data_IF_473610128595
#
_entry.id   IF_473610128595
#
_cell.length_a   1.000
_cell.length_b   1.000
_cell.length_c   1.000
_cell.angle_alpha   90.00
_cell.angle_beta   90.00
_cell.angle_gamma   90.00
#
_symmetry.space_group_name_H-M   'P 1'
#
loop_
_entity.id
_entity.type
_entity.pdbx_description
1 polymer ?
2 non-polymer ?
3 non-polymer ?
4 water ?
#
# COMPACT_ATOMS: atom_id res chain seq x y z
N UNK A 4 10.00 -14.26 -31.05
CA UNK A 4 9.87 -14.74 -29.63
C UNK A 4 8.72 -15.76 -29.48
N UNK A 5 8.96 -16.83 -28.73
CA UNK A 5 8.06 -18.00 -28.66
C UNK A 5 6.82 -17.69 -27.83
N UNK A 6 5.65 -18.11 -28.35
CA UNK A 6 4.34 -17.83 -27.72
C UNK A 6 4.00 -18.93 -26.73
N UNK A 7 3.50 -18.54 -25.56
CA UNK A 7 2.93 -19.46 -24.56
C UNK A 7 1.41 -19.26 -24.57
N UNK A 8 0.67 -20.36 -24.62
CA UNK A 8 -0.79 -20.39 -24.61
C UNK A 8 -1.24 -21.17 -23.38
N UNK A 9 -2.13 -20.57 -22.59
CA UNK A 9 -2.69 -21.18 -21.38
C UNK A 9 -4.23 -21.04 -21.39
N UNK A 10 -4.90 -21.93 -20.65
CA UNK A 10 -6.32 -21.80 -20.37
C UNK A 10 -6.44 -21.17 -18.99
N UNK A 11 -6.71 -19.87 -18.97
CA UNK A 11 -6.74 -19.05 -17.76
C UNK A 11 -8.17 -18.61 -17.39
N UNK A 12 -8.38 -18.48 -16.08
CA UNK A 12 -9.68 -18.17 -15.47
C UNK A 12 -9.73 -16.67 -15.14
N UNK A 13 -10.80 -15.94 -15.56
CA UNK A 13 -10.97 -14.52 -15.17
C UNK A 13 -11.01 -14.27 -13.64
N UNK A 14 -10.36 -13.19 -13.21
CA UNK A 14 -10.28 -12.83 -11.79
C UNK A 14 -11.61 -12.45 -11.17
N UNK A 15 -12.41 -11.69 -11.92
CA UNK A 15 -13.78 -11.32 -11.56
C UNK A 15 -14.81 -12.15 -12.34
N UNK A 16 -16.03 -12.22 -11.82
CA UNK A 16 -17.12 -12.99 -12.43
C UNK A 16 -17.02 -14.49 -12.18
N UNK A 17 -17.99 -15.29 -12.69
CA UNK A 17 -17.98 -16.74 -12.48
C UNK A 17 -16.86 -17.45 -13.27
N UNK A 18 -16.55 -18.67 -12.85
CA UNK A 18 -15.44 -19.44 -13.44
C UNK A 18 -15.74 -19.83 -14.89
N UNK A 19 -15.26 -19.02 -15.84
CA UNK A 19 -15.38 -19.25 -17.29
C UNK A 19 -13.98 -19.17 -17.93
N UNK A 20 -13.19 -20.27 -17.85
CA UNK A 20 -11.82 -20.21 -18.39
C UNK A 20 -11.73 -20.00 -19.91
N UNK A 21 -10.71 -19.25 -20.34
CA UNK A 21 -10.51 -18.85 -21.72
C UNK A 21 -9.06 -19.09 -22.09
N UNK A 22 -8.84 -19.36 -23.38
CA UNK A 22 -7.49 -19.38 -23.93
C UNK A 22 -6.92 -17.96 -23.92
N UNK A 23 -5.69 -17.85 -23.39
CA UNK A 23 -4.92 -16.59 -23.33
C UNK A 23 -3.51 -16.95 -23.82
N UNK A 24 -3.03 -16.17 -24.81
CA UNK A 24 -1.70 -16.31 -25.36
C UNK A 24 -0.84 -15.10 -24.96
N UNK A 25 0.45 -15.35 -24.71
CA UNK A 25 1.41 -14.29 -24.40
C UNK A 25 2.83 -14.64 -24.82
N UNK A 26 3.65 -13.59 -24.87
CA UNK A 26 5.03 -13.67 -25.36
C UNK A 26 5.92 -12.56 -24.73
N UNK A 27 7.21 -12.60 -25.04
CA UNK A 27 8.23 -11.65 -24.53
C UNK A 27 8.36 -11.68 -23.00
N UNK A 28 8.48 -12.89 -22.45
CA UNK A 28 8.58 -13.12 -21.02
C UNK A 28 9.99 -12.75 -20.56
N UNK A 29 10.07 -11.97 -19.50
CA UNK A 29 11.34 -11.63 -18.84
C UNK A 29 11.15 -11.53 -17.34
N UNK A 30 12.16 -11.98 -16.59
CA UNK A 30 12.15 -12.01 -15.12
C UNK A 30 12.35 -10.57 -14.66
N UNK A 31 11.46 -10.10 -13.78
CA UNK A 31 11.54 -8.75 -13.19
C UNK A 31 11.51 -8.65 -11.65
N UNK A 32 11.17 -9.73 -10.95
CA UNK A 32 11.42 -9.84 -9.50
C UNK A 32 11.43 -11.28 -9.01
N UNK A 33 12.00 -11.50 -7.83
CA UNK A 33 11.82 -12.76 -7.08
C UNK A 33 11.65 -12.50 -5.56
N UNK A 34 11.35 -13.57 -4.83
CA UNK A 34 11.19 -13.56 -3.38
C UNK A 34 10.97 -14.97 -2.86
N UNK A 35 10.63 -15.09 -1.59
CA UNK A 35 10.32 -16.39 -0.95
C UNK A 35 9.15 -17.14 -1.63
N UNK A 36 8.13 -16.37 -2.04
CA UNK A 36 6.99 -16.86 -2.86
C UNK A 36 7.37 -17.66 -4.13
N UNK A 37 8.44 -17.23 -4.81
CA UNK A 37 8.83 -17.73 -6.14
C UNK A 37 9.40 -16.61 -7.01
N UNK A 38 8.71 -16.30 -8.12
CA UNK A 38 9.22 -15.41 -9.18
C UNK A 38 8.10 -14.60 -9.86
N UNK A 39 8.42 -13.38 -10.31
CA UNK A 39 7.50 -12.46 -11.03
C UNK A 39 8.06 -12.16 -12.44
N UNK A 40 7.20 -12.19 -13.45
CA UNK A 40 7.55 -11.94 -14.87
C UNK A 40 6.78 -10.75 -15.46
N UNK A 41 7.39 -10.05 -16.42
CA UNK A 41 6.68 -9.22 -17.39
C UNK A 41 6.33 -10.10 -18.60
N UNK A 42 5.22 -9.77 -19.27
CA UNK A 42 4.84 -10.39 -20.55
C UNK A 42 3.88 -9.51 -21.33
N UNK A 43 3.76 -9.81 -22.62
CA UNK A 43 2.90 -9.12 -23.56
C UNK A 43 1.81 -10.07 -24.06
N UNK A 44 0.54 -9.64 -23.98
CA UNK A 44 -0.59 -10.43 -24.48
C UNK A 44 -0.64 -10.30 -26.00
N UNK A 45 -0.74 -11.45 -26.67
CA UNK A 45 -0.70 -11.53 -28.15
C UNK A 45 -1.84 -10.77 -28.85
N UNK A 46 -3.06 -10.88 -28.33
CA UNK A 46 -4.26 -10.31 -28.99
C UNK A 46 -4.32 -8.78 -28.95
N UNK A 47 -4.21 -8.22 -27.75
CA UNK A 47 -4.33 -6.78 -27.51
C UNK A 47 -3.02 -5.98 -27.57
N UNK A 48 -1.87 -6.65 -27.41
CA UNK A 48 -0.57 -6.00 -27.21
C UNK A 48 -0.29 -5.44 -25.81
N UNK A 49 -1.23 -5.58 -24.86
CA UNK A 49 -1.13 -4.95 -23.53
C UNK A 49 -0.15 -5.72 -22.68
N UNK A 50 0.65 -4.99 -21.90
CA UNK A 50 1.65 -5.60 -21.02
C UNK A 50 0.99 -6.07 -19.73
N UNK A 51 1.55 -7.13 -19.15
CA UNK A 51 1.05 -7.73 -17.90
C UNK A 51 2.20 -8.16 -17.02
N UNK A 52 1.94 -8.19 -15.72
CA UNK A 52 2.81 -8.83 -14.73
C UNK A 52 2.25 -10.25 -14.45
N UNK A 53 3.13 -11.23 -14.27
CA UNK A 53 2.73 -12.63 -13.94
C UNK A 53 3.48 -13.08 -12.68
N UNK A 54 2.78 -13.15 -11.55
CA UNK A 54 3.31 -13.69 -10.29
C UNK A 54 3.17 -15.22 -10.26
N UNK A 55 4.30 -15.93 -10.38
CA UNK A 55 4.36 -17.40 -10.32
C UNK A 55 4.79 -17.84 -8.91
N UNK A 56 3.98 -18.69 -8.26
CA UNK A 56 4.20 -19.16 -6.88
C UNK A 56 3.96 -20.67 -6.78
N UNK A 57 4.84 -21.37 -6.06
CA UNK A 57 4.66 -22.81 -5.80
C UNK A 57 3.52 -22.97 -4.80
N UNK A 58 2.45 -23.64 -5.23
CA UNK A 58 1.21 -23.79 -4.46
C UNK A 58 0.90 -25.28 -4.24
N UNK A 59 0.63 -25.66 -2.99
CA UNK A 59 0.24 -27.04 -2.65
C UNK A 59 -1.15 -27.34 -3.20
N UNK A 60 -1.31 -28.52 -3.79
CA UNK A 60 -2.53 -28.92 -4.51
C UNK A 60 -3.79 -29.01 -3.61
N UNK A 61 -3.60 -29.47 -2.37
CA UNK A 61 -4.69 -29.56 -1.38
C UNK A 61 -5.20 -28.20 -0.91
N UNK A 62 -4.27 -27.33 -0.48
CA UNK A 62 -4.61 -26.08 0.23
C UNK A 62 -4.87 -24.89 -0.72
N UNK A 63 -5.82 -24.04 -0.34
CA UNK A 63 -6.22 -22.88 -1.13
C UNK A 63 -5.29 -21.67 -0.86
N UNK A 64 -5.04 -20.89 -1.91
CA UNK A 64 -4.14 -19.72 -1.85
C UNK A 64 -4.89 -18.48 -1.34
N UNK A 65 -4.41 -17.92 -0.22
CA UNK A 65 -5.02 -16.77 0.48
C UNK A 65 -5.03 -15.49 -0.38
N UNK A 66 -3.89 -15.20 -1.00
CA UNK A 66 -3.76 -14.07 -1.91
C UNK A 66 -4.74 -14.13 -3.10
N UNK A 67 -4.94 -15.32 -3.67
CA UNK A 67 -5.89 -15.49 -4.78
C UNK A 67 -7.32 -15.13 -4.35
N UNK A 68 -7.78 -15.67 -3.23
CA UNK A 68 -9.14 -15.40 -2.73
C UNK A 68 -9.39 -13.91 -2.40
N UNK A 69 -8.35 -13.23 -1.88
CA UNK A 69 -8.39 -11.77 -1.70
C UNK A 69 -8.43 -11.05 -3.06
N UNK A 70 -7.55 -11.42 -4.00
CA UNK A 70 -7.53 -10.76 -5.32
C UNK A 70 -8.82 -10.91 -6.14
N UNK A 71 -9.49 -12.06 -6.03
CA UNK A 71 -10.75 -12.30 -6.76
C UNK A 71 -11.91 -11.42 -6.31
N UNK A 72 -11.93 -10.98 -5.04
CA UNK A 72 -13.00 -10.11 -4.53
C UNK A 72 -12.75 -8.61 -4.65
N UNK A 73 -11.58 -8.18 -5.18
CA UNK A 73 -11.23 -6.75 -5.24
C UNK A 73 -11.41 -6.21 -6.65
N UNK A 74 -12.10 -5.08 -6.75
CA UNK A 74 -12.24 -4.32 -7.98
C UNK A 74 -12.22 -2.83 -7.64
N UNK A 75 -11.06 -2.20 -7.88
CA UNK A 75 -10.84 -0.79 -7.52
C UNK A 75 -9.75 -0.19 -8.40
N UNK A 76 -9.96 1.06 -8.83
CA UNK A 76 -9.06 1.78 -9.75
C UNK A 76 -7.64 2.04 -9.19
N UNK A 77 -7.52 2.16 -7.88
CA UNK A 77 -6.23 2.24 -7.17
C UNK A 77 -5.64 0.91 -6.61
N UNK A 78 -6.11 -0.22 -7.13
CA UNK A 78 -5.61 -1.57 -6.81
C UNK A 78 -5.33 -2.26 -8.14
N UNK A 79 -4.15 -2.89 -8.25
CA UNK A 79 -3.78 -3.66 -9.43
C UNK A 79 -4.79 -4.77 -9.68
N UNK A 80 -5.25 -4.89 -10.92
CA UNK A 80 -6.36 -5.79 -11.27
C UNK A 80 -5.81 -7.18 -11.53
N UNK A 81 -6.45 -8.19 -10.95
CA UNK A 81 -6.24 -9.59 -11.34
C UNK A 81 -7.04 -9.80 -12.62
N UNK A 82 -6.33 -9.84 -13.73
CA UNK A 82 -6.93 -10.10 -15.05
C UNK A 82 -7.31 -11.55 -15.18
N UNK A 83 -6.32 -12.44 -14.98
CA UNK A 83 -6.54 -13.90 -15.02
C UNK A 83 -5.69 -14.62 -13.98
N UNK A 84 -6.04 -15.88 -13.74
CA UNK A 84 -5.16 -16.84 -13.07
C UNK A 84 -5.18 -18.20 -13.74
N UNK A 85 -4.05 -18.90 -13.66
CA UNK A 85 -3.89 -20.25 -14.20
C UNK A 85 -2.87 -21.06 -13.41
N UNK A 86 -2.91 -22.38 -13.63
CA UNK A 86 -2.01 -23.34 -12.99
C UNK A 86 -1.04 -23.90 -14.04
N UNK A 87 0.24 -24.02 -13.68
CA UNK A 87 1.27 -24.69 -14.50
C UNK A 87 2.02 -25.72 -13.66
N UNK A 88 2.33 -26.87 -14.27
CA UNK A 88 2.99 -27.99 -13.59
C UNK A 88 4.50 -27.84 -13.54
N UNK A 89 5.12 -28.58 -12.62
CA UNK A 89 6.58 -28.62 -12.43
C UNK A 89 7.21 -29.93 -12.87
N UNK A 90 8.52 -30.03 -12.67
CA UNK A 90 9.29 -31.23 -13.03
C UNK A 90 8.98 -32.38 -12.07
N UNK A 91 9.04 -32.11 -10.76
CA UNK A 91 8.73 -33.10 -9.71
C UNK A 91 7.21 -33.40 -9.65
N UNK A 92 6.87 -34.57 -9.09
CA UNK A 92 5.47 -34.99 -8.89
C UNK A 92 4.76 -34.15 -7.82
N UNK A 93 3.47 -33.88 -8.04
CA UNK A 93 2.64 -32.99 -7.20
C UNK A 93 3.19 -31.54 -7.02
N UNK A 94 3.89 -31.04 -8.07
CA UNK A 94 4.50 -29.71 -8.08
C UNK A 94 3.67 -28.83 -9.02
N UNK A 95 2.80 -28.00 -8.42
CA UNK A 95 1.86 -27.12 -9.15
C UNK A 95 2.20 -25.68 -8.79
N UNK A 96 2.27 -24.82 -9.81
CA UNK A 96 2.44 -23.38 -9.62
C UNK A 96 1.13 -22.67 -9.90
N UNK A 97 0.75 -21.74 -9.03
CA UNK A 97 -0.29 -20.74 -9.29
C UNK A 97 0.38 -19.56 -9.99
N UNK A 98 -0.28 -19.08 -11.05
CA UNK A 98 0.18 -17.92 -11.81
C UNK A 98 -0.92 -16.87 -11.79
N UNK A 99 -0.62 -15.68 -11.27
CA UNK A 99 -1.55 -14.55 -11.20
C UNK A 99 -1.17 -13.57 -12.29
N UNK A 100 -2.07 -13.31 -13.23
CA UNK A 100 -1.85 -12.38 -14.34
C UNK A 100 -2.47 -11.03 -13.95
N UNK A 101 -1.59 -10.06 -13.71
CA UNK A 101 -1.92 -8.73 -13.17
C UNK A 101 -1.58 -7.70 -14.23
N UNK A 102 -2.23 -6.53 -14.22
CA UNK A 102 -1.84 -5.49 -15.20
C UNK A 102 -0.47 -4.89 -14.86
N UNK A 103 0.30 -4.60 -15.92
CA UNK A 103 1.63 -4.00 -15.83
C UNK A 103 1.43 -2.50 -15.68
N UNK A 104 2.23 -1.91 -14.79
CA UNK A 104 2.28 -0.47 -14.58
C UNK A 104 3.76 -0.12 -14.68
N UNK A 105 4.13 0.95 -15.45
CA UNK A 105 5.54 1.13 -15.80
C UNK A 105 6.51 1.68 -14.72
N UNK A 106 6.00 2.34 -13.68
CA UNK A 106 6.82 2.94 -12.61
C UNK A 106 6.31 2.58 -11.21
N UNK A 107 7.10 2.96 -10.21
CA UNK A 107 6.74 2.86 -8.80
C UNK A 107 7.06 4.15 -8.07
N UNK A 108 6.44 4.33 -6.90
CA UNK A 108 6.74 5.46 -6.02
C UNK A 108 8.21 5.44 -5.59
N UNK A 109 8.71 4.25 -5.26
CA UNK A 109 10.13 4.03 -4.91
C UNK A 109 11.07 4.61 -5.94
N UNK A 110 10.90 4.17 -7.19
CA UNK A 110 11.75 4.62 -8.30
C UNK A 110 11.69 6.11 -8.58
N UNK A 111 10.49 6.68 -8.51
CA UNK A 111 10.25 8.12 -8.76
C UNK A 111 10.88 8.95 -7.67
N UNK A 112 10.57 8.62 -6.41
CA UNK A 112 11.15 9.27 -5.23
C UNK A 112 12.68 9.26 -5.25
N UNK A 113 13.25 8.09 -5.60
CA UNK A 113 14.71 7.95 -5.77
C UNK A 113 15.32 8.78 -6.93
N UNK A 114 14.55 9.03 -8.00
CA UNK A 114 14.94 9.95 -9.08
C UNK A 114 15.18 11.36 -8.52
N UNK A 115 14.18 11.87 -7.79
CA UNK A 115 14.29 13.19 -7.13
C UNK A 115 15.44 13.28 -6.10
N UNK A 116 15.58 12.22 -5.29
CA UNK A 116 16.57 12.14 -4.21
C UNK A 116 18.00 12.14 -4.70
N UNK A 117 18.29 11.36 -5.76
CA UNK A 117 19.63 11.36 -6.41
C UNK A 117 20.02 12.67 -7.10
N UNK A 118 19.03 13.38 -7.65
CA UNK A 118 19.22 14.72 -8.23
C UNK A 118 19.18 15.87 -7.20
N UNK A 119 19.06 15.57 -5.89
CA UNK A 119 19.01 16.56 -4.81
C UNK A 119 17.81 17.51 -5.00
N UNK A 120 16.64 16.90 -5.16
CA UNK A 120 15.38 17.59 -5.46
C UNK A 120 14.28 16.96 -4.61
N UNK A 121 13.29 17.76 -4.24
CA UNK A 121 12.08 17.26 -3.56
C UNK A 121 11.00 16.95 -4.60
N UNK A 122 10.26 15.86 -4.41
CA UNK A 122 9.05 15.57 -5.21
C UNK A 122 8.07 16.73 -4.98
N UNK A 123 7.55 17.37 -6.05
CA UNK A 123 6.52 18.41 -5.87
C UNK A 123 5.33 17.97 -5.03
N UNK A 124 4.80 18.87 -4.22
CA UNK A 124 3.76 18.57 -3.23
C UNK A 124 2.45 18.10 -3.91
N UNK A 125 2.17 18.57 -5.12
CA UNK A 125 1.03 18.06 -5.93
C UNK A 125 1.07 16.54 -6.12
N UNK A 126 2.25 15.99 -6.44
CA UNK A 126 2.41 14.53 -6.59
C UNK A 126 2.28 13.80 -5.25
N UNK A 127 2.82 14.41 -4.19
CA UNK A 127 2.68 13.89 -2.81
C UNK A 127 1.19 13.77 -2.49
N UNK A 128 0.44 14.84 -2.72
CA UNK A 128 -1.02 14.83 -2.51
C UNK A 128 -1.72 13.73 -3.31
N UNK A 129 -1.46 13.72 -4.62
CA UNK A 129 -2.05 12.73 -5.55
C UNK A 129 -1.78 11.28 -5.17
N UNK A 130 -0.52 10.97 -4.91
CA UNK A 130 -0.11 9.61 -4.59
C UNK A 130 -0.63 9.15 -3.22
N UNK A 131 -0.52 9.99 -2.19
CA UNK A 131 -1.03 9.66 -0.84
C UNK A 131 -2.54 9.53 -0.76
N UNK A 132 -3.27 10.46 -1.41
CA UNK A 132 -4.72 10.38 -1.47
C UNK A 132 -5.17 9.04 -2.05
N UNK A 133 -4.62 8.65 -3.20
CA UNK A 133 -4.99 7.39 -3.89
C UNK A 133 -4.61 6.14 -3.07
N UNK A 134 -3.50 6.22 -2.35
CA UNK A 134 -3.16 5.20 -1.36
C UNK A 134 -4.22 5.07 -0.25
N UNK A 135 -4.58 6.19 0.36
CA UNK A 135 -5.63 6.17 1.41
C UNK A 135 -6.99 5.67 0.89
N UNK A 136 -7.31 5.97 -0.37
CA UNK A 136 -8.48 5.36 -1.05
C UNK A 136 -8.39 3.84 -1.18
N UNK A 137 -7.22 3.35 -1.60
CA UNK A 137 -7.00 1.90 -1.73
C UNK A 137 -7.14 1.19 -0.39
N UNK A 138 -6.60 1.83 0.65
CA UNK A 138 -6.75 1.36 2.03
C UNK A 138 -8.18 1.44 2.57
N UNK A 139 -8.90 2.53 2.29
CA UNK A 139 -10.32 2.63 2.70
C UNK A 139 -11.14 1.45 2.13
N UNK A 140 -10.92 1.15 0.85
CA UNK A 140 -11.56 0.03 0.18
C UNK A 140 -11.24 -1.36 0.76
N UNK A 141 -9.95 -1.70 0.89
CA UNK A 141 -9.58 -3.03 1.43
C UNK A 141 -9.98 -3.20 2.89
N UNK A 142 -9.80 -2.14 3.70
CA UNK A 142 -10.18 -2.18 5.13
C UNK A 142 -11.68 -2.40 5.35
N UNK A 143 -12.53 -1.86 4.46
CA UNK A 143 -13.99 -2.11 4.52
C UNK A 143 -14.42 -3.59 4.41
N UNK A 144 -13.57 -4.43 3.81
CA UNK A 144 -13.73 -5.91 3.84
C UNK A 144 -13.06 -6.60 5.05
N UNK A 145 -12.41 -5.84 5.93
CA UNK A 145 -11.54 -6.38 6.97
C UNK A 145 -10.18 -6.88 6.51
N UNK A 146 -9.77 -6.51 5.29
CA UNK A 146 -8.50 -6.95 4.72
C UNK A 146 -7.46 -5.90 5.10
N UNK A 147 -6.36 -6.37 5.66
CA UNK A 147 -5.18 -5.58 6.00
C UNK A 147 -4.05 -6.04 5.07
N UNK A 148 -3.38 -5.09 4.42
CA UNK A 148 -2.38 -5.36 3.41
C UNK A 148 -1.08 -5.90 4.04
N UNK A 149 -0.64 -5.24 5.11
CA UNK A 149 0.52 -5.61 5.94
C UNK A 149 1.89 -5.54 5.23
N UNK A 150 1.98 -4.74 4.18
CA UNK A 150 3.24 -4.51 3.46
C UNK A 150 3.22 -3.24 2.59
N UNK A 151 2.70 -2.16 3.18
CA UNK A 151 2.60 -0.86 2.53
C UNK A 151 3.99 -0.24 2.59
N UNK A 152 4.58 -0.05 1.41
CA UNK A 152 5.88 0.55 1.21
C UNK A 152 5.98 1.07 -0.23
N UNK A 153 6.91 2.01 -0.51
CA UNK A 153 6.97 2.64 -1.85
C UNK A 153 7.08 1.70 -3.07
N UNK A 154 7.74 0.54 -2.89
CA UNK A 154 7.91 -0.46 -3.97
C UNK A 154 6.60 -1.13 -4.39
N UNK A 155 5.62 -1.17 -3.50
CA UNK A 155 4.30 -1.76 -3.77
C UNK A 155 3.22 -0.72 -4.17
N UNK A 156 3.65 0.50 -4.45
CA UNK A 156 2.82 1.59 -4.96
C UNK A 156 3.22 1.83 -6.41
N UNK A 157 2.47 1.20 -7.32
CA UNK A 157 2.75 1.31 -8.75
C UNK A 157 2.18 2.64 -9.26
N UNK A 158 2.79 3.21 -10.29
CA UNK A 158 2.29 4.46 -10.86
C UNK A 158 2.57 4.61 -12.35
N UNK A 159 1.65 5.32 -12.99
CA UNK A 159 1.73 5.69 -14.39
C UNK A 159 2.13 7.17 -14.39
N UNK A 160 3.36 7.52 -14.84
CA UNK A 160 3.81 8.92 -14.77
C UNK A 160 2.98 9.92 -15.58
N UNK A 161 2.39 9.47 -16.69
CA UNK A 161 1.62 10.36 -17.60
C UNK A 161 0.22 10.69 -17.06
N UNK A 162 -0.46 9.73 -16.43
CA UNK A 162 -1.80 9.94 -15.84
C UNK A 162 -1.81 10.21 -14.32
N UNK A 163 -0.70 9.92 -13.63
CA UNK A 163 -0.60 10.03 -12.16
C UNK A 163 -1.53 9.07 -11.39
N UNK A 164 -1.99 7.98 -12.04
CA UNK A 164 -2.80 6.95 -11.38
C UNK A 164 -1.83 6.10 -10.54
N UNK A 165 -2.19 5.88 -9.28
CA UNK A 165 -1.45 5.00 -8.34
C UNK A 165 -2.24 3.73 -8.19
N UNK A 166 -1.58 2.57 -8.30
CA UNK A 166 -2.17 1.26 -8.01
C UNK A 166 -1.38 0.51 -6.91
N UNK A 167 -2.07 0.16 -5.83
CA UNK A 167 -1.54 -0.73 -4.80
C UNK A 167 -1.40 -2.16 -5.31
N UNK A 168 -0.23 -2.77 -5.07
CA UNK A 168 0.06 -4.15 -5.52
C UNK A 168 0.66 -5.00 -4.39
N UNK A 169 0.92 -6.27 -4.70
CA UNK A 169 1.52 -7.28 -3.81
C UNK A 169 0.70 -7.52 -2.55
N UNK A 170 -0.32 -8.35 -2.70
CA UNK A 170 -1.15 -8.85 -1.60
C UNK A 170 -0.67 -10.21 -1.01
N UNK A 171 0.62 -10.56 -1.21
CA UNK A 171 1.27 -11.73 -0.59
C UNK A 171 1.31 -11.78 0.94
N UNK A 172 1.40 -10.62 1.61
CA UNK A 172 1.27 -10.50 3.08
C UNK A 172 -0.15 -10.21 3.62
N UNK A 173 -1.14 -10.05 2.72
CA UNK A 173 -2.46 -9.51 3.12
C UNK A 173 -3.28 -10.58 3.80
N UNK A 174 -4.17 -10.12 4.68
CA UNK A 174 -4.99 -11.02 5.50
C UNK A 174 -6.29 -10.36 5.96
N UNK A 175 -7.36 -11.15 5.92
CA UNK A 175 -8.61 -10.90 6.65
C UNK A 175 -8.32 -10.99 8.16
N UNK A 176 -8.32 -9.85 8.84
CA UNK A 176 -8.10 -9.80 10.31
C UNK A 176 -9.40 -10.05 11.05
N UNK A 177 -9.38 -11.02 11.98
CA UNK A 177 -10.55 -11.42 12.75
C UNK A 177 -10.20 -11.20 14.22
N UNK A 178 -11.05 -10.44 14.92
CA UNK A 178 -10.88 -10.09 16.32
C UNK A 178 -10.84 -11.35 17.16
N UNK A 179 -9.81 -11.46 18.00
CA UNK A 179 -9.60 -12.66 18.82
C UNK A 179 -8.86 -13.83 18.18
N UNK A 180 -8.49 -13.72 16.89
CA UNK A 180 -7.72 -14.75 16.17
C UNK A 180 -6.33 -14.17 15.97
N UNK A 181 -5.26 -14.79 16.55
CA UNK A 181 -3.94 -14.15 16.47
C UNK A 181 -3.31 -14.06 15.06
N UNK A 182 -2.39 -13.11 14.94
CA UNK A 182 -1.65 -12.83 13.72
C UNK A 182 -0.17 -12.71 14.10
N UNK A 183 0.71 -12.93 13.13
CA UNK A 183 2.17 -12.82 13.36
C UNK A 183 2.58 -11.36 13.51
N UNK A 184 3.49 -11.09 14.46
CA UNK A 184 3.96 -9.74 14.77
C UNK A 184 5.11 -9.30 13.83
N UNK A 186 6.02 -8.77 10.76
CA UNK A 186 5.33 -8.54 9.48
C UNK A 186 5.57 -7.06 9.08
N UNK A 187 5.34 -6.75 7.80
CA UNK A 187 5.67 -5.46 7.16
C UNK A 187 7.17 -5.31 6.94
N UNK A 188 7.52 -4.43 6.02
CA UNK A 188 8.93 -4.11 5.75
C UNK A 188 9.37 -3.17 6.85
N UNK A 189 10.58 -3.41 7.34
CA UNK A 189 11.04 -2.88 8.64
C UNK A 189 10.83 -1.38 8.85
N UNK A 190 11.25 -0.59 7.86
CA UNK A 190 11.15 0.89 7.92
C UNK A 190 9.70 1.40 8.05
N UNK A 191 8.74 0.62 7.57
CA UNK A 191 7.32 0.96 7.52
C UNK A 191 6.52 0.20 8.59
N UNK A 192 7.20 -0.49 9.53
CA UNK A 192 6.55 -1.38 10.50
C UNK A 192 6.04 -0.59 11.70
N UNK A 193 4.76 -0.77 12.02
CA UNK A 193 4.12 -0.08 13.15
C UNK A 193 4.73 -0.47 14.51
N UNK A 194 4.73 0.48 15.47
CA UNK A 194 5.43 0.18 16.73
C UNK A 194 4.83 -0.99 17.53
N UNK A 195 3.49 -1.14 17.52
CA UNK A 195 2.82 -2.31 18.14
C UNK A 195 3.35 -3.69 17.69
N UNK A 196 3.70 -3.79 16.41
CA UNK A 196 4.32 -4.99 15.85
C UNK A 196 5.73 -5.26 16.41
N UNK A 197 6.50 -4.20 16.65
CA UNK A 197 7.85 -4.30 17.22
C UNK A 197 7.78 -4.75 18.69
N UNK A 198 6.75 -4.28 19.42
CA UNK A 198 6.41 -4.78 20.77
C UNK A 198 5.78 -6.20 20.84
N UNK A 199 5.63 -6.86 19.70
CA UNK A 199 5.23 -8.26 19.63
C UNK A 199 3.73 -8.46 19.64
N UNK A 200 2.93 -7.42 19.34
CA UNK A 200 1.47 -7.54 19.35
C UNK A 200 1.02 -8.53 18.30
N UNK A 201 0.19 -9.47 18.72
CA UNK A 201 -0.49 -10.43 17.84
C UNK A 201 -1.98 -10.13 17.67
N UNK A 202 -2.56 -9.25 18.50
CA UNK A 202 -3.91 -8.69 18.30
C UNK A 202 -3.74 -7.21 17.96
N UNK A 203 -3.61 -6.98 16.64
CA UNK A 203 -3.53 -5.67 16.02
C UNK A 203 -4.61 -5.55 14.96
N UNK A 204 -4.79 -4.33 14.47
CA UNK A 204 -5.88 -3.98 13.55
C UNK A 204 -5.29 -3.45 12.24
N UNK A 205 -6.18 -3.11 11.32
CA UNK A 205 -5.84 -2.41 10.06
C UNK A 205 -5.08 -1.07 10.18
N UNK A 206 -5.08 -0.45 11.35
CA UNK A 206 -4.27 0.76 11.60
C UNK A 206 -2.75 0.61 11.41
N UNK A 207 -2.23 -0.63 11.39
CA UNK A 207 -0.82 -0.87 10.99
C UNK A 207 -0.51 -0.34 9.58
N UNK A 208 -1.47 -0.46 8.65
CA UNK A 208 -1.33 0.09 7.29
C UNK A 208 -1.31 1.62 7.28
N UNK A 209 -2.06 2.23 8.19
CA UNK A 209 -2.08 3.68 8.33
C UNK A 209 -0.74 4.18 8.85
N UNK A 210 -0.14 3.46 9.81
CA UNK A 210 1.25 3.77 10.22
C UNK A 210 2.19 3.70 9.02
N UNK A 211 2.12 2.60 8.30
CA UNK A 211 2.95 2.39 7.12
C UNK A 211 2.78 3.54 6.09
N UNK A 212 1.53 3.92 5.82
CA UNK A 212 1.20 5.06 4.95
C UNK A 212 1.78 6.39 5.43
N UNK A 213 1.69 6.64 6.73
CA UNK A 213 2.37 7.76 7.37
C UNK A 213 3.86 7.80 7.12
N UNK A 214 4.53 6.65 7.25
CA UNK A 214 5.96 6.52 6.93
C UNK A 214 6.26 6.86 5.45
N UNK A 215 5.36 6.48 4.54
CA UNK A 215 5.49 6.80 3.12
C UNK A 215 5.39 8.33 2.90
N UNK A 216 4.36 8.96 3.49
CA UNK A 216 4.17 10.41 3.40
C UNK A 216 5.42 11.18 3.86
N UNK A 217 5.89 10.84 5.05
CA UNK A 217 7.10 11.43 5.63
C UNK A 217 8.31 11.26 4.72
N UNK A 218 8.45 10.07 4.14
CA UNK A 218 9.54 9.78 3.18
C UNK A 218 9.53 10.69 1.96
N UNK A 219 8.34 10.89 1.40
CA UNK A 219 8.18 11.77 0.22
C UNK A 219 8.43 13.24 0.52
N UNK A 220 8.12 13.67 1.75
CA UNK A 220 8.44 15.04 2.20
C UNK A 220 9.93 15.24 2.53
N UNK A 221 10.56 14.22 3.14
CA UNK A 221 11.98 14.31 3.53
C UNK A 221 12.97 14.04 2.39
N UNK A 222 12.61 13.16 1.46
CA UNK A 222 13.54 12.65 0.45
C UNK A 222 14.32 11.41 0.87
N UNK A 223 13.90 10.79 1.98
CA UNK A 223 14.59 9.62 2.55
C UNK A 223 13.69 8.95 3.60
N UNK A 224 13.92 7.66 3.92
CA UNK A 224 13.08 7.05 4.96
C UNK A 224 13.18 7.77 6.31
N UNK A 225 12.04 8.02 6.95
CA UNK A 225 11.99 8.71 8.25
C UNK A 225 12.58 7.87 9.41
N UNK A 226 12.32 6.56 9.41
CA UNK A 226 12.78 5.61 10.45
C UNK A 226 13.63 4.47 9.86
N UNK A 227 14.91 4.76 9.50
CA UNK A 227 15.78 3.73 8.88
C UNK A 227 16.50 2.84 9.90
N UNK A 228 15.77 1.90 10.50
CA UNK A 228 16.36 1.00 11.52
C UNK A 228 17.24 -0.07 10.90
N UNK A 229 18.41 -0.32 11.49
CA UNK A 229 19.33 -1.38 10.98
C UNK A 229 19.00 -2.82 11.46
N UNK A 230 17.97 -2.98 12.30
CA UNK A 230 17.43 -4.28 12.70
C UNK A 230 16.01 -4.09 13.25
N UNK A 231 15.34 -5.20 13.60
CA UNK A 231 13.98 -5.14 14.14
C UNK A 231 13.78 -4.35 15.43
N UNK A 232 14.82 -4.33 16.26
CA UNK A 232 14.84 -3.67 17.58
C UNK A 232 15.28 -2.21 17.47
N UNK A 233 16.37 -1.95 16.74
CA UNK A 233 16.81 -0.59 16.41
C UNK A 233 15.73 0.25 15.68
N UNK A 234 14.80 -0.41 14.97
CA UNK A 234 13.62 0.24 14.39
C UNK A 234 12.81 1.05 15.42
N UNK A 235 12.63 0.50 16.62
CA UNK A 235 11.98 1.23 17.72
C UNK A 235 12.78 2.43 18.17
N UNK A 236 14.10 2.29 18.25
CA UNK A 236 15.03 3.38 18.61
C UNK A 236 14.86 4.56 17.65
N UNK A 237 14.82 4.27 16.33
CA UNK A 237 14.64 5.30 15.30
C UNK A 237 13.30 6.04 15.43
N UNK A 238 12.24 5.29 15.71
CA UNK A 238 10.90 5.86 15.99
C UNK A 238 10.94 6.75 17.23
N UNK A 239 11.56 6.24 18.31
CA UNK A 239 11.73 7.01 19.57
C UNK A 239 12.48 8.34 19.37
N UNK A 240 13.49 8.38 18.49
CA UNK A 240 14.23 9.62 18.19
C UNK A 240 13.40 10.79 17.62
N UNK A 241 12.24 10.49 17.03
CA UNK A 241 11.29 11.50 16.54
C UNK A 241 10.09 11.65 17.48
N UNK A 242 9.41 10.53 17.75
CA UNK A 242 8.18 10.55 18.58
C UNK A 242 8.43 10.71 20.09
N UNK A 243 9.66 10.46 20.55
CA UNK A 243 9.94 10.34 21.98
C UNK A 243 9.63 8.94 22.48
N UNK A 244 9.96 8.70 23.74
CA UNK A 244 9.62 7.43 24.39
C UNK A 244 8.08 7.33 24.56
N UNK A 245 7.51 6.14 24.30
CA UNK A 245 6.07 5.99 24.56
C UNK A 245 5.83 5.85 26.06
N UNK A 246 4.72 6.44 26.52
CA UNK A 246 4.26 6.32 27.90
C UNK A 246 3.75 4.88 28.14
N UNK A 247 3.63 4.50 29.41
CA UNK A 247 3.11 3.15 29.76
C UNK A 247 1.67 2.89 29.24
N UNK A 248 0.85 3.96 29.23
CA UNK A 248 -0.49 3.95 28.63
C UNK A 248 -0.41 3.65 27.13
N UNK A 249 0.46 4.36 26.43
CA UNK A 249 0.72 4.12 25.00
C UNK A 249 1.25 2.71 24.75
N UNK A 250 2.17 2.25 25.60
CA UNK A 250 2.67 0.86 25.53
C UNK A 250 1.53 -0.14 25.75
N UNK A 251 0.65 0.12 26.73
CA UNK A 251 -0.53 -0.72 26.97
C UNK A 251 -1.52 -0.73 25.78
N UNK A 252 -1.76 0.43 25.18
CA UNK A 252 -2.63 0.53 23.98
C UNK A 252 -2.13 -0.25 22.75
N UNK A 253 -0.81 -0.41 22.65
CA UNK A 253 -0.18 -1.22 21.61
C UNK A 253 -0.34 -2.75 21.77
N UNK A 254 -0.81 -3.24 22.93
CA UNK A 254 -1.15 -4.67 23.20
C UNK A 254 0.09 -5.59 23.08
N UNK A 255 1.15 -5.27 23.82
CA UNK A 255 2.43 -5.93 23.60
C UNK A 255 2.47 -7.38 24.14
N UNK A 256 3.34 -8.21 23.57
CA UNK A 256 3.74 -9.51 24.16
C UNK A 256 5.05 -9.45 24.98
N UNK A 257 5.89 -8.45 24.70
CA UNK A 257 7.10 -8.18 25.51
C UNK A 257 7.41 -6.68 25.49
N UNK A 258 7.80 -6.14 26.64
CA UNK A 258 8.17 -4.73 26.82
C UNK A 258 9.49 -4.61 27.60
N UNK A 259 10.42 -5.57 27.39
CA UNK A 259 11.68 -5.66 28.13
C UNK A 259 12.90 -5.22 27.30
N UNK A 260 12.73 -4.15 26.52
CA UNK A 260 13.84 -3.56 25.74
C UNK A 260 14.77 -2.72 26.61
N UNK A 261 14.24 -2.12 27.68
CA UNK A 261 14.98 -1.28 28.64
C UNK A 261 15.56 -0.01 27.97
N UNK A 262 14.68 0.72 27.28
CA UNK A 262 15.05 1.96 26.54
C UNK A 262 15.12 3.16 27.52
N UNK A 263 16.14 4.04 27.36
CA UNK A 263 16.19 5.27 28.19
C UNK A 263 15.19 6.33 27.67
N UNK A 264 14.69 7.17 28.58
CA UNK A 264 13.75 8.24 28.21
C UNK A 264 14.37 9.26 27.25
N UNK A 265 13.64 9.58 26.18
CA UNK A 265 14.02 10.56 25.15
C UNK A 265 12.79 11.45 24.91
N UNK A 266 13.02 12.77 24.81
CA UNK A 266 11.96 13.74 24.55
C UNK A 266 11.55 13.70 23.07
N UNK A 267 10.30 14.05 22.78
CA UNK A 267 9.78 14.10 21.41
C UNK A 267 10.43 15.24 20.63
N UNK A 268 10.80 14.97 19.37
CA UNK A 268 11.35 15.99 18.48
C UNK A 268 10.16 16.68 17.81
N UNK A 269 10.03 18.03 17.92
CA UNK A 269 8.84 18.69 17.34
C UNK A 269 8.70 18.45 15.83
N UNK A 270 7.47 18.15 15.39
CA UNK A 270 7.19 17.75 13.98
C UNK A 270 7.64 18.78 12.94
N UNK A 271 7.55 20.06 13.26
CA UNK A 271 8.04 21.14 12.39
C UNK A 271 9.56 21.08 12.13
N UNK A 272 10.34 20.72 13.16
CA UNK A 272 11.80 20.55 13.03
C UNK A 272 12.27 19.27 12.33
N UNK A 273 11.39 18.28 12.18
CA UNK A 273 11.70 17.03 11.44
C UNK A 273 11.88 17.32 9.94
N UNK A 274 10.92 18.07 9.38
CA UNK A 274 10.87 18.36 7.95
C UNK A 274 11.52 19.69 7.64
N UNK A 275 11.70 19.95 6.33
CA UNK A 275 12.24 21.22 5.80
C UNK A 275 11.46 22.46 6.29
N UNK A 276 12.09 23.67 6.26
CA UNK A 276 11.36 24.91 6.63
C UNK A 276 10.11 25.20 5.78
N UNK A 277 10.19 24.95 4.47
CA UNK A 277 9.09 25.24 3.54
C UNK A 277 8.07 24.10 3.36
N UNK A 278 8.15 23.02 4.15
CA UNK A 278 7.14 21.94 4.15
C UNK A 278 5.76 22.52 4.55
N UNK A 279 4.69 22.26 3.75
CA UNK A 279 3.36 22.80 4.12
C UNK A 279 2.88 22.34 5.51
N UNK A 280 2.34 23.26 6.35
CA UNK A 280 1.84 22.87 7.69
C UNK A 280 0.82 21.72 7.71
N UNK A 281 -0.10 21.71 6.74
CA UNK A 281 -1.12 20.65 6.60
C UNK A 281 -0.51 19.25 6.36
N UNK A 282 0.59 19.19 5.62
CA UNK A 282 1.35 17.94 5.45
C UNK A 282 1.93 17.43 6.77
N UNK A 283 2.48 18.35 7.55
CA UNK A 283 3.02 18.05 8.89
C UNK A 283 1.90 17.57 9.84
N UNK A 284 0.82 18.35 9.89
CA UNK A 284 -0.42 18.02 10.63
C UNK A 284 -0.98 16.64 10.32
N UNK A 285 -1.10 16.32 9.02
CA UNK A 285 -1.54 14.99 8.57
C UNK A 285 -0.60 13.90 9.07
N UNK A 286 0.70 14.14 8.90
CA UNK A 286 1.73 13.20 9.35
C UNK A 286 1.69 12.96 10.88
N UNK A 287 1.47 14.01 11.67
CA UNK A 287 1.28 13.89 13.14
C UNK A 287 0.08 13.02 13.59
N UNK A 288 -0.98 12.99 12.77
CA UNK A 288 -2.18 12.16 13.00
C UNK A 288 -2.15 10.74 12.40
N UNK A 289 -1.11 10.43 11.64
CA UNK A 289 -0.82 9.09 11.12
C UNK A 289 0.21 8.34 11.96
N UNK A 290 1.29 9.02 12.32
CA UNK A 290 2.39 8.46 13.10
C UNK A 290 2.17 8.65 14.59
N UNK A 291 1.13 7.99 15.09
CA UNK A 291 0.71 8.02 16.50
C UNK A 291 1.05 6.67 17.10
N UNK A 292 1.59 6.66 18.32
CA UNK A 292 1.85 5.40 19.06
C UNK A 292 0.57 4.61 19.31
N UNK A 293 -0.45 5.28 19.86
CA UNK A 293 -1.73 4.66 20.17
C UNK A 293 -2.45 4.33 18.85
N UNK A 294 -2.60 3.01 18.52
CA UNK A 294 -3.18 2.65 17.19
C UNK A 294 -4.60 3.18 16.92
N UNK A 295 -5.43 3.27 17.94
CA UNK A 295 -6.79 3.80 17.84
C UNK A 295 -6.86 5.33 17.65
N UNK A 296 -5.81 6.05 18.06
CA UNK A 296 -5.68 7.50 17.82
C UNK A 296 -5.36 7.89 16.37
N UNK A 297 -4.87 6.95 15.56
CA UNK A 297 -4.58 7.21 14.15
C UNK A 297 -5.86 7.45 13.34
N UNK A 298 -5.78 8.34 12.35
CA UNK A 298 -6.87 8.56 11.39
C UNK A 298 -7.17 7.26 10.66
N UNK A 299 -8.46 7.04 10.35
CA UNK A 299 -8.84 6.00 9.38
C UNK A 299 -8.40 6.49 7.99
N UNK A 300 -8.24 5.57 7.01
CA UNK A 300 -7.96 5.94 5.60
C UNK A 300 -8.96 6.94 5.00
N UNK A 301 -10.24 6.82 5.33
CA UNK A 301 -11.27 7.74 4.84
C UNK A 301 -11.16 9.13 5.48
N UNK A 302 -10.93 9.20 6.79
CA UNK A 302 -10.65 10.50 7.46
C UNK A 302 -9.38 11.17 6.90
N UNK A 303 -8.35 10.36 6.63
CA UNK A 303 -7.12 10.84 5.99
C UNK A 303 -7.38 11.48 4.63
N UNK A 304 -8.14 10.80 3.75
CA UNK A 304 -8.60 11.36 2.46
C UNK A 304 -9.30 12.72 2.59
N UNK A 305 -10.09 12.88 3.66
CA UNK A 305 -10.79 14.15 4.00
C UNK A 305 -9.95 15.27 4.66
N UNK A 306 -8.68 15.02 4.97
CA UNK A 306 -7.78 16.01 5.62
C UNK A 306 -7.54 17.23 4.70
N UNK A 307 -7.29 18.39 5.32
CA UNK A 307 -7.09 19.67 4.59
C UNK A 307 -5.88 19.70 3.62
N UNK A 308 -4.90 18.84 3.86
CA UNK A 308 -3.76 18.56 2.95
C UNK A 308 -4.16 18.20 1.53
N UNK A 309 -5.29 17.50 1.38
CA UNK A 309 -5.80 17.11 0.05
C UNK A 309 -6.84 18.07 -0.57
N UNK A 310 -7.05 19.26 0.02
CA UNK A 310 -8.03 20.27 -0.51
C UNK A 310 -7.74 20.71 -1.94
N UNK A 311 -6.47 20.92 -2.29
CA UNK A 311 -6.05 21.26 -3.68
C UNK A 311 -6.58 20.27 -4.74
N UNK A 312 -6.64 18.98 -4.37
CA UNK A 312 -7.19 17.94 -5.25
C UNK A 312 -8.71 18.07 -5.50
N UNK A 313 -9.44 18.62 -4.53
CA UNK A 313 -10.88 18.92 -4.63
C UNK A 313 -11.23 20.25 -5.31
N UNK A 314 -10.26 21.14 -5.50
CA UNK A 314 -10.42 22.38 -6.25
C UNK A 314 -10.69 22.07 -7.74
N UNK A 315 -11.77 22.66 -8.34
CA UNK A 315 -12.12 22.32 -9.73
C UNK A 315 -11.09 22.71 -10.82
N UNK A 316 -10.24 23.71 -10.53
CA UNK A 316 -9.20 24.19 -11.48
C UNK A 316 -7.85 23.43 -11.42
N UNK A 317 -7.77 22.35 -10.63
CA UNK A 317 -6.53 21.57 -10.51
C UNK A 317 -6.24 20.79 -11.80
N UNK A 318 -4.98 20.82 -12.23
CA UNK A 318 -4.46 20.00 -13.33
C UNK A 318 -3.12 19.38 -12.96
N UNK A 319 -2.67 18.43 -13.76
CA UNK A 319 -1.34 17.84 -13.58
C UNK A 319 -0.30 18.80 -14.19
N UNK A 320 0.97 18.73 -13.72
CA UNK A 320 2.03 19.54 -14.35
C UNK A 320 2.31 19.32 -15.86
N UNK A 321 1.96 18.13 -16.38
CA UNK A 321 2.02 17.82 -17.83
C UNK A 321 0.88 18.39 -18.71
N UNK A 322 -0.06 19.11 -18.09
CA UNK A 322 -1.19 19.73 -18.80
C UNK A 322 -2.51 18.99 -18.61
N UNK A 323 -2.44 17.65 -18.49
CA UNK A 323 -3.64 16.78 -18.47
C UNK A 323 -4.48 16.94 -17.20
N UNK A 324 -5.71 16.42 -17.26
CA UNK A 324 -6.59 16.36 -16.08
C UNK A 324 -6.09 15.33 -15.06
N UNK A 325 -6.48 15.54 -13.80
CA UNK A 325 -6.24 14.58 -12.73
C UNK A 325 -7.02 13.28 -12.98
N UNK A 326 -6.59 12.14 -12.38
CA UNK A 326 -7.42 10.91 -12.47
C UNK A 326 -8.72 11.02 -11.67
N UNK A 327 -9.57 10.00 -11.75
CA UNK A 327 -10.87 9.99 -11.06
C UNK A 327 -10.67 9.78 -9.55
N UNK A 328 -10.79 10.86 -8.78
CA UNK A 328 -10.54 10.90 -7.33
C UNK A 328 -11.79 10.84 -6.45
N UNK A 329 -12.97 10.98 -7.06
CA UNK A 329 -14.26 11.23 -6.35
C UNK A 329 -15.40 10.23 -6.56
N UNK A 330 -15.28 9.34 -7.55
CA UNK A 330 -16.24 8.25 -7.79
C UNK A 330 -16.28 7.20 -6.66
N UNK A 331 -16.68 7.63 -5.46
CA UNK A 331 -16.70 6.76 -4.27
C UNK A 331 -17.97 5.90 -4.34
N UNK A 332 -17.80 4.58 -4.26
CA UNK A 332 -18.92 3.64 -4.04
C UNK A 332 -19.33 3.61 -2.57
N UNK A 333 -20.55 3.14 -2.32
CA UNK A 333 -21.10 2.91 -0.97
C UNK A 333 -20.22 1.99 -0.10
N UNK A 334 -19.62 0.97 -0.74
CA UNK A 334 -18.69 0.04 -0.07
C UNK A 334 -17.50 0.79 0.55
N UNK A 335 -16.84 1.62 -0.25
CA UNK A 335 -15.69 2.42 0.23
C UNK A 335 -16.03 3.59 1.18
N UNK A 336 -17.28 4.05 1.20
CA UNK A 336 -17.76 5.02 2.22
C UNK A 336 -18.29 4.40 3.54
N UNK A 337 -18.41 3.06 3.60
CA UNK A 337 -19.14 2.36 4.67
C UNK A 337 -18.65 2.60 6.12
N UNK A 338 -17.36 2.90 6.29
CA UNK A 338 -16.81 3.25 7.62
C UNK A 338 -17.36 4.56 8.23
N UNK A 339 -17.69 5.53 7.37
CA UNK A 339 -18.16 6.87 7.81
C UNK A 339 -18.88 7.63 6.65
N UNK A 340 -20.15 7.24 6.33
CA UNK A 340 -20.88 7.85 5.19
C UNK A 340 -21.12 9.39 5.22
N UNK A 341 -21.22 10.03 6.41
CA UNK A 341 -21.20 11.50 6.50
C UNK A 341 -19.95 12.25 5.95
N UNK A 342 -18.81 11.57 5.77
CA UNK A 342 -17.63 12.17 5.11
C UNK A 342 -17.78 12.46 3.60
N UNK A 343 -18.80 11.91 2.94
CA UNK A 343 -19.10 12.19 1.51
C UNK A 343 -19.24 13.68 1.15
N UNK A 344 -19.78 14.49 2.06
CA UNK A 344 -19.91 15.94 1.84
C UNK A 344 -18.54 16.63 1.69
N UNK A 345 -17.55 16.19 2.47
CA UNK A 345 -16.17 16.67 2.35
C UNK A 345 -15.47 16.01 1.15
N UNK A 346 -15.60 14.69 1.02
CA UNK A 346 -14.86 13.92 -0.01
C UNK A 346 -15.31 14.15 -1.46
N UNK A 347 -16.62 14.33 -1.66
CA UNK A 347 -17.19 14.60 -2.98
C UNK A 347 -17.56 16.09 -2.97
N UNK A 348 -16.72 16.97 -3.56
CA UNK A 348 -17.06 18.41 -3.61
C UNK A 348 -18.19 18.69 -4.63
N UNK A 349 -18.83 19.89 -4.55
CA UNK A 349 -19.99 20.26 -5.41
C UNK A 349 -19.91 19.84 -6.88
N UNK A 350 -18.82 20.18 -7.56
CA UNK A 350 -18.61 19.86 -8.99
C UNK A 350 -18.50 18.36 -9.34
N UNK A 351 -18.11 17.53 -8.37
CA UNK A 351 -18.00 16.06 -8.52
C UNK A 351 -19.26 15.26 -8.12
N UNK A 352 -20.26 15.90 -7.53
CA UNK A 352 -21.45 15.20 -7.02
C UNK A 352 -22.35 14.65 -8.13
N UNK A 353 -22.94 13.48 -7.89
CA UNK A 353 -23.93 12.84 -8.79
C UNK A 353 -25.10 12.32 -7.94
#
# INVERSE_FOLDING_TARGET
GAMSKVTTVVATPGQGPDRPQEVSYTDTKVIGNGSFGVVYQAKLCDSGELVAIKKVLQDKRFKNRELQIMRKLDHCNIVRLRYFFYSSGEKKDEVYLNLVLDYVPETVYRVARHYSRAKQTLPVIYVKLYMYQLFRSLAYIHSFGICHRDIKPQNLLLDPDTAVLKLCDFGSAKQLVRGEPNVSXICSRYYRAPELIFGATDYTSSIDVWSAGCVLAELLLGQPIFPGDSGVDQLVEIIKVLGTPTREQIREMNPNYTEFKFPQIKAHPWTKVFRPRTPPEAIALCSRLLEYTPTARLTPLEACAHSFFDELRDPNVKLPNGRDTPALFNFTTQELSSNPPLATILIPPHARIQA
#
